data_IF_237158967240
#
_entry.id   IF_237158967240
#
_cell.length_a   1.000
_cell.length_b   1.000
_cell.length_c   1.000
_cell.angle_alpha   90.00
_cell.angle_beta   90.00
_cell.angle_gamma   90.00
#
_symmetry.space_group_name_H-M   'P 1'
#
loop_
_entity.id
_entity.type
_entity.pdbx_description
1 polymer ?
#
# COMPACT_ATOMS: atom_id res chain seq x y z
N UNK A 1 39.49 11.36 -68.24
CA UNK A 1 39.30 11.64 -66.74
C UNK A 1 38.08 12.78 -66.11
N UNK A 2 37.06 12.54 -66.30
CA UNK A 2 35.77 14.37 -66.08
C UNK A 2 35.75 13.96 -64.31
N UNK A 3 35.12 15.14 -63.70
CA UNK A 3 34.53 16.35 -63.99
C UNK A 3 35.05 17.39 -62.72
N UNK A 4 34.63 18.81 -62.75
CA UNK A 4 33.48 19.52 -62.86
C UNK A 4 33.85 21.30 -63.32
N UNK A 5 33.78 21.88 -63.95
CA UNK A 5 32.75 22.96 -64.38
C UNK A 5 31.22 22.99 -63.04
N UNK A 6 31.29 24.13 -62.73
CA UNK A 6 31.11 25.68 -63.47
C UNK A 6 30.61 26.55 -62.00
N UNK A 7 30.53 27.78 -61.92
CA UNK A 7 30.61 28.97 -63.03
C UNK A 7 30.32 30.38 -62.22
N UNK A 8 31.14 31.55 -62.58
CA UNK A 8 30.50 32.79 -61.89
C UNK A 8 29.31 33.19 -62.53
N UNK A 9 28.47 34.53 -61.96
CA UNK A 9 29.75 35.59 -61.73
C UNK A 9 28.51 36.63 -61.08
N UNK A 10 29.36 37.97 -60.69
CA UNK A 10 29.17 38.95 -60.21
C UNK A 10 28.15 39.93 -61.02
N UNK A 11 27.79 41.36 -60.59
CA UNK A 11 27.41 42.11 -60.79
C UNK A 11 26.01 42.64 -60.04
N UNK A 12 25.38 43.90 -59.59
CA UNK A 12 26.40 45.72 -60.03
C UNK A 12 24.89 46.32 -59.29
N UNK A 13 25.73 47.26 -58.52
CA UNK A 13 24.58 48.56 -58.25
C UNK A 13 23.44 49.13 -59.44
N UNK A 14 22.36 49.68 -59.01
CA UNK A 14 21.83 50.30 -59.50
C UNK A 14 20.84 51.42 -58.96
N UNK A 15 20.77 52.70 -58.48
CA UNK A 15 19.80 53.75 -57.90
C UNK A 15 19.26 54.24 -59.18
N UNK A 16 17.89 54.79 -58.47
CA UNK A 16 17.01 55.12 -58.71
C UNK A 16 15.72 54.15 -59.76
N UNK A 17 14.25 54.44 -59.40
CA UNK A 17 13.58 55.65 -59.60
C UNK A 17 12.05 55.28 -58.96
N UNK A 18 11.68 56.38 -58.71
CA UNK A 18 10.11 57.07 -58.71
C UNK A 18 8.85 56.12 -58.81
N UNK A 19 7.99 55.70 -57.44
CA UNK A 19 6.48 55.56 -57.31
C UNK A 19 5.41 55.19 -58.31
N UNK A 20 4.19 54.99 -58.60
CA UNK A 20 3.62 53.62 -57.40
C UNK A 20 3.21 52.63 -58.46
N UNK A 21 2.74 51.73 -57.98
CA UNK A 21 2.21 50.73 -58.29
C UNK A 21 2.12 48.77 -57.36
N UNK A 22 0.53 49.31 -57.50
CA UNK A 22 0.31 47.85 -56.19
C UNK A 22 0.31 46.44 -56.83
N UNK A 23 1.14 45.69 -56.09
CA UNK A 23 0.37 44.09 -55.42
C UNK A 23 1.44 43.51 -55.00
N UNK A 24 1.15 42.70 -53.48
CA UNK A 24 1.74 41.54 -53.05
C UNK A 24 3.22 41.58 -52.91
N UNK A 25 3.22 41.24 -51.81
CA UNK A 25 4.39 39.96 -51.53
C UNK A 25 5.55 40.11 -50.46
N UNK A 26 6.17 40.12 -49.84
CA UNK A 26 7.07 39.00 -48.60
C UNK A 26 8.59 39.65 -48.48
N UNK A 27 9.14 40.18 -46.99
CA UNK A 27 9.93 39.64 -46.83
C UNK A 27 11.50 39.88 -47.24
N UNK A 28 12.77 40.38 -47.23
CA UNK A 28 13.61 40.21 -45.58
C UNK A 28 14.81 40.67 -45.79
N UNK A 29 15.33 41.01 -44.65
CA UNK A 29 16.91 41.14 -43.97
C UNK A 29 17.40 42.42 -44.29
N UNK A 30 18.34 42.73 -43.85
CA UNK A 30 18.52 42.94 -42.48
C UNK A 30 19.20 44.40 -41.69
N UNK A 31 18.62 44.66 -40.70
CA UNK A 31 19.51 45.37 -39.44
C UNK A 31 20.35 44.73 -38.38
N UNK A 32 21.65 44.62 -38.61
CA UNK A 32 22.54 44.05 -37.89
C UNK A 32 23.44 45.74 -37.84
N UNK A 33 23.79 46.01 -36.51
CA UNK A 33 24.56 46.07 -35.78
C UNK A 33 24.56 46.39 -34.36
N UNK A 34 24.43 46.13 -33.50
CA UNK A 34 24.18 46.37 -31.99
C UNK A 34 23.63 45.71 -31.12
N UNK A 35 23.79 43.94 -30.57
CA UNK A 35 23.56 43.38 -30.08
C UNK A 35 24.63 42.40 -29.57
N UNK A 36 25.29 42.25 -29.57
CA UNK A 36 26.67 41.79 -29.51
C UNK A 36 26.84 41.39 -28.08
N UNK A 37 26.71 42.06 -27.38
CA UNK A 37 27.53 42.43 -25.96
C UNK A 37 26.12 42.06 -24.93
N UNK A 38 24.96 42.77 -24.83
CA UNK A 38 24.01 43.05 -24.50
C UNK A 38 23.24 41.21 -24.14
N UNK A 39 23.47 40.27 -24.83
CA UNK A 39 23.06 39.49 -25.19
C UNK A 39 23.58 38.28 -24.21
N UNK A 40 25.13 37.65 -23.95
CA UNK A 40 25.73 37.01 -23.14
C UNK A 40 25.21 36.94 -21.70
N UNK A 41 25.04 38.03 -20.85
CA UNK A 41 25.23 38.78 -19.87
C UNK A 41 23.12 38.22 -19.51
N UNK A 42 22.77 38.78 -20.70
CA UNK A 42 21.23 38.80 -20.27
C UNK A 42 20.67 37.53 -20.33
N UNK A 43 21.32 36.64 -21.05
CA UNK A 43 21.74 35.21 -21.40
C UNK A 43 22.11 33.84 -20.02
N UNK A 44 23.18 34.78 -19.58
CA UNK A 44 23.64 33.95 -18.07
C UNK A 44 22.89 34.29 -17.02
N UNK A 45 22.22 35.57 -17.13
CA UNK A 45 21.63 35.78 -15.54
C UNK A 45 20.06 35.61 -16.20
N UNK A 46 19.44 35.37 -17.35
CA UNK A 46 18.30 34.74 -17.58
C UNK A 46 18.51 33.43 -17.12
N UNK A 47 19.34 32.69 -17.08
CA UNK A 47 19.86 30.98 -17.18
C UNK A 47 19.97 30.71 -16.07
N UNK A 48 20.86 31.68 -14.68
CA UNK A 48 20.71 31.80 -13.26
C UNK A 48 19.56 31.73 -12.85
N UNK A 49 18.47 32.96 -13.15
CA UNK A 49 17.22 33.66 -12.98
C UNK A 49 16.41 31.61 -13.22
N UNK A 50 16.73 31.17 -14.40
CA UNK A 50 15.86 29.90 -14.63
C UNK A 50 15.42 28.71 -13.80
N UNK A 51 17.09 28.45 -13.82
CA UNK A 51 17.63 27.17 -12.76
C UNK A 51 17.07 27.65 -10.83
N UNK A 52 16.66 29.26 -10.89
CA UNK A 52 16.37 29.44 -9.52
C UNK A 52 14.90 28.99 -9.79
N UNK A 53 14.20 29.54 -10.10
CA UNK A 53 12.99 29.48 -10.60
C UNK A 53 12.14 27.87 -10.99
N UNK A 54 13.11 26.82 -11.48
CA UNK A 54 13.17 25.62 -11.61
C UNK A 54 13.38 24.86 -10.30
N UNK A 55 14.67 25.25 -9.41
CA UNK A 55 15.04 24.81 -8.42
C UNK A 55 13.29 25.43 -7.34
N UNK A 56 12.78 27.18 -7.18
CA UNK A 56 11.56 26.92 -6.51
C UNK A 56 10.12 26.17 -7.40
N UNK A 57 10.49 26.01 -8.41
CA UNK A 57 9.57 24.95 -8.78
C UNK A 57 9.46 23.47 -7.84
N UNK A 58 10.65 23.52 -8.12
CA UNK A 58 10.59 21.90 -7.54
C UNK A 58 10.61 21.73 -6.01
N UNK A 59 11.25 22.61 -5.13
CA UNK A 59 10.76 22.94 -3.79
C UNK A 59 9.26 23.05 -3.54
N UNK A 60 8.57 23.96 -4.13
CA UNK A 60 6.88 24.05 -4.33
C UNK A 60 6.27 22.88 -4.57
N UNK A 61 6.57 21.70 -5.51
CA UNK A 61 6.26 20.74 -5.45
C UNK A 61 6.29 19.97 -4.94
N UNK A 62 7.71 19.52 -4.36
CA UNK A 62 7.85 18.62 -3.17
C UNK A 62 7.10 19.49 -1.90
N UNK A 63 6.72 20.53 -1.60
CA UNK A 63 6.14 20.75 -0.22
C UNK A 63 4.75 20.29 -0.59
N UNK A 64 3.63 20.96 -1.78
CA UNK A 64 2.63 20.24 -2.65
C UNK A 64 2.64 19.20 -2.19
N UNK A 65 3.42 18.34 -2.40
CA UNK A 65 3.50 16.49 -2.01
C UNK A 65 2.89 16.36 -0.21
N UNK A 66 3.48 16.97 0.44
CA UNK A 66 3.63 17.23 1.56
C UNK A 66 2.50 17.44 2.53
N UNK A 67 1.70 18.68 2.02
CA UNK A 67 0.07 18.75 2.13
C UNK A 67 -0.74 17.44 1.60
N UNK A 68 -0.60 16.82 0.53
CA UNK A 68 -1.27 15.55 0.26
C UNK A 68 -1.21 14.54 0.64
N UNK A 69 -0.45 14.23 1.48
CA UNK A 69 0.04 12.80 2.52
C UNK A 69 0.14 13.22 3.95
N UNK A 70 -1.39 14.35 4.25
CA UNK A 70 -1.41 14.05 5.48
C UNK A 70 -2.77 13.76 6.18
N UNK A 71 -2.45 12.69 7.33
CA UNK A 71 -3.61 12.08 8.10
C UNK A 71 -4.39 13.43 8.90
N UNK A 72 -5.51 13.44 8.62
CA UNK A 72 -6.51 14.46 9.72
C UNK A 72 -7.17 13.06 10.50
N UNK A 73 -8.01 13.46 11.56
CA UNK A 73 -9.49 13.05 12.12
C UNK A 73 -10.16 13.86 12.02
N UNK A 74 -11.57 13.84 11.00
CA UNK A 74 -12.54 14.98 10.79
C UNK A 74 -13.59 14.22 10.40
N UNK A 75 -14.67 14.69 10.91
CA UNK A 75 -15.79 14.49 10.98
C UNK A 75 -16.98 14.70 9.49
N UNK A 76 -15.95 16.44 9.23
CA UNK A 76 -16.48 17.02 7.98
C UNK A 76 -15.42 16.95 7.08
N UNK A 77 -14.94 15.70 6.09
CA UNK A 77 -13.54 16.43 5.55
C UNK A 77 -13.90 16.63 3.68
N UNK A 78 -13.44 17.69 2.83
CA UNK A 78 -13.98 17.88 1.80
C UNK A 78 -13.42 16.38 0.86
N UNK A 79 -14.09 16.08 0.26
CA UNK A 79 -13.84 14.63 -1.08
C UNK A 79 -12.48 15.21 -1.86
N UNK A 80 -12.28 14.13 -1.95
CA UNK A 80 -10.82 14.47 -2.65
C UNK A 80 -11.36 13.83 -4.03
N UNK A 81 -10.88 14.30 -4.81
CA UNK A 81 -10.63 13.38 -6.39
C UNK A 81 -9.09 13.20 -6.75
N UNK A 82 -8.64 12.15 -7.27
CA UNK A 82 -7.46 11.56 -7.51
C UNK A 82 -7.22 11.15 -8.63
N UNK A 83 -7.05 11.68 -9.74
CA UNK A 83 -6.74 11.70 -11.16
C UNK A 83 -5.14 10.97 -11.20
N UNK A 84 -5.15 10.11 -12.13
CA UNK A 84 -3.73 9.03 -12.37
C UNK A 84 -3.35 8.18 -11.38
N UNK A 85 -1.89 8.74 -11.07
CA UNK A 85 -1.25 7.73 -10.11
C UNK A 85 -0.67 8.65 -8.90
N UNK A 86 -1.15 8.47 -7.70
CA UNK A 86 -0.91 9.70 -6.25
C UNK A 86 -0.63 8.91 -5.43
N UNK A 87 0.27 9.90 -4.50
CA UNK A 87 0.59 9.31 -3.33
C UNK A 87 -0.84 10.05 -2.13
N UNK A 88 -1.51 9.60 -1.53
CA UNK A 88 -2.37 10.92 -0.45
C UNK A 88 -2.48 10.37 0.75
N UNK A 89 -2.60 10.93 1.47
CA UNK A 89 -3.48 10.82 3.05
C UNK A 89 -4.63 10.36 3.22
N UNK A 90 -4.86 10.27 4.46
CA UNK A 90 -6.29 9.51 5.02
C UNK A 90 -7.00 10.61 5.48
N UNK A 91 -8.05 10.54 5.29
CA UNK A 91 -9.17 11.46 5.80
C UNK A 91 -9.98 10.45 6.88
N UNK A 92 -9.56 10.25 8.35
CA UNK A 92 -9.77 9.20 9.21
C UNK A 92 -11.79 9.62 9.88
N UNK A 93 -12.79 8.53 9.49
CA UNK A 93 -13.84 8.78 9.71
C UNK A 93 -14.27 8.39 10.83
N UNK A 94 -13.77 7.22 11.36
CA UNK A 94 -14.46 6.57 12.46
C UNK A 94 -12.71 5.92 12.99
N UNK A 95 -13.31 5.71 14.14
CA UNK A 95 -12.04 5.11 15.01
C UNK A 95 -12.85 4.42 16.13
N UNK A 96 -12.53 3.04 16.66
CA UNK A 96 -12.99 1.98 17.17
C UNK A 96 -12.28 1.40 17.88
N UNK A 97 -12.22 1.00 19.07
CA UNK A 97 -11.49 -0.06 19.65
C UNK A 97 -12.67 -1.71 19.82
N UNK A 98 -11.56 -2.83 20.03
CA UNK A 98 -12.26 -3.97 20.10
C UNK A 98 -11.70 -5.24 20.90
N UNK A 99 -11.60 -6.32 21.40
CA UNK A 99 -10.85 -7.10 21.99
C UNK A 99 -11.15 -6.93 23.42
N UNK A 100 -10.87 -8.19 24.18
CA UNK A 100 -11.12 -8.58 25.53
C UNK A 100 -10.87 -7.23 26.16
N UNK A 101 -9.82 -6.99 26.04
CA UNK A 101 -8.63 -5.43 26.62
C UNK A 101 -8.58 -4.64 25.96
N UNK A 102 -9.34 -4.02 24.81
CA UNK A 102 -9.09 -3.42 24.38
C UNK A 102 -8.13 -2.91 23.18
N UNK A 103 -7.48 -4.12 23.13
CA UNK A 103 -6.03 -4.21 22.25
C UNK A 103 -6.48 -3.87 20.98
N UNK A 104 -6.98 -4.20 20.41
CA UNK A 104 -7.17 -3.25 18.75
C UNK A 104 -7.81 -2.26 18.33
N UNK A 105 -7.47 -2.05 17.75
CA UNK A 105 -7.80 0.01 17.24
C UNK A 105 -8.14 -0.29 15.72
N UNK A 106 -9.18 -0.28 15.60
CA UNK A 106 -9.84 -0.12 13.99
C UNK A 106 -9.66 1.42 13.92
N UNK A 107 -9.60 1.92 12.58
CA UNK A 107 -9.27 3.02 11.98
C UNK A 107 -10.11 2.82 10.73
N UNK A 108 -11.34 3.55 10.36
CA UNK A 108 -11.58 4.08 8.78
C UNK A 108 -11.48 5.48 8.31
N UNK A 109 -10.31 4.68 7.19
CA UNK A 109 -9.65 6.21 6.53
C UNK A 109 -9.89 6.39 4.96
N UNK A 110 -10.85 6.99 5.15
CA UNK A 110 -11.11 7.52 3.47
C UNK A 110 -9.74 8.18 2.79
N UNK A 111 -9.45 7.95 1.71
CA UNK A 111 -8.63 8.30 0.90
C UNK A 111 -8.65 9.42 -0.66
N UNK A 112 -9.58 9.11 -0.81
CA UNK A 112 -10.14 9.55 -2.43
C UNK A 112 -12.03 9.42 -2.25
N UNK A 113 -12.65 9.90 -2.78
CA UNK A 113 -14.19 10.25 -3.51
C UNK A 113 -13.69 9.24 -5.22
N UNK A 114 -15.12 8.63 -5.62
CA UNK A 114 -15.35 7.99 -6.58
C UNK A 114 -14.93 6.33 -6.44
N UNK A 115 -14.83 5.97 -7.23
CA UNK A 115 -14.37 4.16 -7.56
C UNK A 115 -13.28 4.43 -7.91
N UNK A 116 -11.61 4.26 -6.87
CA UNK A 116 -10.34 3.81 -7.96
C UNK A 116 -10.02 2.72 -8.85
N UNK A 117 -9.03 2.55 -9.05
CA UNK A 117 -8.29 1.59 -9.69
C UNK A 117 -7.82 0.69 -8.75
N UNK A 118 -7.12 0.95 -8.00
CA UNK A 118 -6.10 0.18 -7.16
C UNK A 118 -5.81 0.99 -6.02
N UNK A 119 -5.42 0.61 -5.17
CA UNK A 119 -4.52 0.69 -3.57
C UNK A 119 -3.04 0.03 -3.94
N UNK A 120 -2.45 0.28 -4.73
CA UNK A 120 -0.84 -0.16 -4.99
C UNK A 120 -0.27 -0.77 -4.00
N UNK A 121 0.02 0.44 -2.44
CA UNK A 121 0.63 0.38 -1.28
C UNK A 121 0.34 1.68 -0.67
N UNK A 122 0.66 0.40 0.67
CA UNK A 122 0.05 1.68 2.08
C UNK A 122 0.87 1.45 2.72
N UNK A 123 1.57 3.12 3.24
CA UNK A 123 2.42 3.24 4.51
C UNK A 123 1.65 3.77 5.47
N UNK A 124 2.52 3.14 6.60
CA UNK A 124 1.84 4.08 8.19
C UNK A 124 3.40 4.47 8.78
N UNK A 125 3.63 5.37 9.68
CA UNK A 125 4.79 6.09 9.87
C UNK A 125 5.62 6.81 9.04
N UNK A 126 5.51 6.75 7.64
CA UNK A 126 6.21 7.09 6.65
C UNK A 126 6.76 5.36 5.66
N UNK A 127 6.65 4.37 6.53
CA UNK A 127 6.88 3.17 6.36
C UNK A 127 6.41 2.26 5.34
N UNK A 128 6.73 1.37 3.93
CA UNK A 128 5.91 0.73 3.95
C UNK A 128 4.96 -0.36 4.19
N UNK A 129 4.05 -0.69 4.29
CA UNK A 129 3.65 -2.22 5.12
C UNK A 129 3.78 -3.32 4.67
N UNK A 130 4.41 -3.44 3.29
CA UNK A 130 4.53 -4.57 2.55
C UNK A 130 3.20 -5.21 2.28
N UNK A 131 3.25 -6.66 1.79
CA UNK A 131 2.16 -7.67 0.92
C UNK A 131 1.47 -7.77 2.50
N UNK A 132 0.34 -8.01 1.76
CA UNK A 132 -0.96 -8.89 2.21
C UNK A 132 -1.31 -9.95 1.90
N UNK A 133 -2.18 -10.62 2.75
CA UNK A 133 -2.82 -11.95 2.89
C UNK A 133 -3.98 -11.72 2.46
N UNK A 134 -4.86 -13.12 2.29
CA UNK A 134 -6.09 -12.48 1.91
C UNK A 134 -7.06 -12.15 3.01
N UNK A 135 -6.80 -12.24 4.29
CA UNK A 135 -7.31 -11.60 5.44
C UNK A 135 -7.01 -10.33 5.57
N UNK A 136 -6.03 -9.31 4.67
CA UNK A 136 -5.64 -8.68 4.46
C UNK A 136 -4.42 -8.20 5.84
N UNK A 137 -4.17 -9.02 6.39
CA UNK A 137 -2.59 -8.89 7.79
C UNK A 137 -1.18 -9.07 6.33
N UNK A 138 -0.60 -8.10 7.47
CA UNK A 138 1.23 -8.31 7.21
C UNK A 138 1.50 -9.35 7.03
N UNK A 139 2.47 -9.68 6.06
CA UNK A 139 3.15 -11.08 5.55
C UNK A 139 4.51 -11.14 6.20
N UNK A 140 5.03 -9.42 6.19
CA UNK A 140 6.59 -9.69 5.77
C UNK A 140 6.63 -8.03 6.46
N UNK A 141 7.97 -7.50 6.87
CA UNK A 141 8.56 -6.23 7.50
C UNK A 141 8.08 -5.66 8.13
N UNK A 142 8.60 -4.41 8.91
CA UNK A 142 8.19 -3.85 10.23
C UNK A 142 7.89 -4.36 11.28
N UNK A 143 6.07 -3.94 10.43
CA UNK A 143 4.94 -4.34 11.17
C UNK A 143 4.43 -6.00 11.17
N UNK A 144 5.32 -6.80 10.32
CA UNK A 144 4.95 -8.40 10.72
C UNK A 144 5.75 -8.63 12.08
N UNK A 145 5.33 -9.25 13.11
CA UNK A 145 5.94 -10.43 13.91
C UNK A 145 6.44 -11.58 13.68
N UNK A 146 7.50 -11.29 12.94
CA UNK A 146 7.58 -13.05 12.74
C UNK A 146 7.97 -13.70 14.14
N UNK A 147 7.80 -14.41 14.79
CA UNK A 147 7.27 -15.43 16.06
C UNK A 147 6.95 -14.50 17.30
N UNK A 148 5.58 -15.08 17.98
CA UNK A 148 5.45 -14.82 19.21
C UNK A 148 5.61 -16.34 19.66
N UNK A 149 7.08 -16.60 20.30
CA UNK A 149 6.94 -18.06 20.92
C UNK A 149 5.81 -18.13 22.66
N UNK A 150 5.44 -19.47 22.14
CA UNK A 150 3.74 -19.45 22.88
C UNK A 150 4.51 -20.99 23.48
N UNK A 151 3.69 -21.32 24.90
CA UNK A 151 4.72 -22.50 25.59
C UNK A 151 2.76 -23.33 25.15
N UNK A 152 3.01 -24.63 24.98
CA UNK A 152 1.70 -25.30 24.98
C UNK A 152 1.60 -26.44 25.92
N UNK A 153 1.12 -27.38 26.73
CA UNK A 153 1.31 -28.71 27.26
C UNK A 153 0.23 -29.41 26.71
N UNK A 154 0.47 -30.27 26.04
CA UNK A 154 0.15 -31.65 25.34
C UNK A 154 -0.60 -33.18 26.33
N UNK A 155 -1.42 -33.77 26.75
CA UNK A 155 -1.37 -34.84 27.36
C UNK A 155 -1.93 -36.06 26.64
N UNK A 156 -1.19 -36.97 26.52
CA UNK A 156 -1.05 -38.32 25.84
C UNK A 156 -1.36 -39.58 26.72
N UNK A 157 -1.75 -40.66 26.45
CA UNK A 157 -1.67 -41.95 27.26
C UNK A 157 -1.06 -43.16 26.72
N UNK A 158 -0.53 -42.99 25.38
CA UNK A 158 0.91 -44.02 24.95
C UNK A 158 1.80 -42.75 24.18
N UNK A 159 3.02 -43.48 23.86
CA UNK A 159 3.90 -43.16 23.11
C UNK A 159 4.16 -44.51 22.09
N UNK A 160 4.60 -43.99 20.79
CA UNK A 160 4.72 -42.72 20.47
C UNK A 160 3.67 -41.59 20.16
N UNK A 161 3.22 -40.19 20.30
CA UNK A 161 2.55 -39.36 19.92
C UNK A 161 2.73 -38.22 19.07
N UNK A 162 2.09 -37.63 18.63
CA UNK A 162 2.42 -36.41 17.36
C UNK A 162 1.58 -35.58 17.84
N UNK A 163 3.00 -34.33 18.37
CA UNK A 163 1.98 -33.29 18.52
C UNK A 163 1.85 -32.25 17.74
N UNK A 164 0.53 -30.99 18.43
CA UNK A 164 -0.35 -30.79 17.38
C UNK A 164 0.33 -29.60 16.09
N UNK A 165 1.32 -29.04 17.02
CA UNK A 165 2.20 -27.93 16.69
C UNK A 165 3.18 -28.29 16.53
N UNK A 166 3.90 -27.66 15.54
CA UNK A 166 5.83 -28.07 14.80
C UNK A 166 6.36 -26.99 16.21
N UNK A 167 7.33 -27.46 17.30
CA UNK A 167 7.77 -26.90 17.85
C UNK A 167 8.70 -26.13 17.51
N UNK A 168 9.43 -25.52 18.05
CA UNK A 168 10.86 -24.59 17.78
C UNK A 168 11.66 -24.29 18.43
N UNK A 169 11.46 -24.58 19.77
CA UNK A 169 12.75 -24.52 20.70
C UNK A 169 12.61 -25.42 21.53
N UNK A 170 13.02 -25.81 22.64
CA UNK A 170 12.96 -26.97 23.66
C UNK A 170 11.57 -27.73 24.07
N UNK A 171 11.63 -29.02 24.12
CA UNK A 171 10.75 -29.85 24.60
C UNK A 171 10.88 -30.85 25.59
N UNK A 172 10.00 -30.75 26.54
CA UNK A 172 9.92 -31.38 27.64
C UNK A 172 8.88 -32.47 27.61
N UNK A 173 9.15 -33.47 28.10
CA UNK A 173 8.14 -34.89 28.06
C UNK A 173 8.24 -35.45 29.40
N UNK A 174 7.09 -35.32 30.20
CA UNK A 174 7.05 -35.86 31.60
C UNK A 174 5.97 -37.28 31.62
N UNK A 175 6.78 -38.39 31.74
CA UNK A 175 5.69 -39.86 32.12
C UNK A 175 5.12 -39.40 33.71
N UNK A 176 3.80 -39.55 33.65
CA UNK A 176 3.32 -39.38 34.77
C UNK A 176 2.28 -41.04 35.00
N UNK A 177 2.25 -41.67 36.21
CA UNK A 177 1.84 -42.84 36.41
C UNK A 177 1.48 -43.02 37.96
N UNK A 178 2.02 -44.43 38.04
CA UNK A 178 1.07 -45.42 39.59
C UNK A 178 2.50 -45.91 39.82
N UNK A 179 3.30 -45.89 41.12
CA UNK A 179 4.08 -46.37 41.51
C UNK A 179 3.97 -48.29 41.69
N UNK A 180 4.26 -49.12 41.24
CA UNK A 180 4.24 -50.82 41.51
C UNK A 180 5.07 -51.52 41.81
N UNK A 181 4.72 -52.11 43.33
CA UNK A 181 5.89 -53.19 43.91
C UNK A 181 6.11 -54.06 42.63
N UNK A 182 7.21 -55.02 43.20
CA UNK A 182 7.84 -55.83 41.74
C UNK A 182 6.61 -57.07 41.60
N UNK A 183 5.70 -56.79 42.24
CA UNK A 183 4.20 -58.16 42.88
C UNK A 183 3.57 -57.26 41.93
N UNK A 184 3.64 -56.56 41.30
CA UNK A 184 2.63 -55.77 40.96
C UNK A 184 1.60 -54.89 41.53
N UNK A 185 1.20 -55.01 42.83
CA UNK A 185 0.30 -54.46 43.41
C UNK A 185 0.99 -52.94 43.44
N UNK A 186 -0.43 -51.86 43.60
CA UNK A 186 -0.51 -50.19 43.02
C UNK A 186 -0.14 -50.13 44.52
N UNK A 187 0.76 -49.30 45.44
CA UNK A 187 0.90 -48.45 46.19
C UNK A 187 -0.18 -46.80 46.37
N UNK A 188 -0.15 -46.95 48.01
CA UNK A 188 -1.54 -46.28 47.64
C UNK A 188 -1.01 -44.70 47.71
N UNK A 189 -0.43 -44.52 46.81
CA UNK A 189 0.02 -42.64 47.03
C UNK A 189 -0.32 -42.51 45.72
N UNK A 190 -0.46 -40.68 45.27
CA UNK A 190 -0.61 -39.76 43.99
C UNK A 190 0.31 -40.34 42.85
N UNK A 191 -0.10 -40.30 41.96
CA UNK A 191 0.64 -40.66 40.57
C UNK A 191 1.81 -39.19 40.50
N UNK A 192 2.98 -40.18 40.49
CA UNK A 192 4.43 -39.77 40.22
C UNK A 192 4.80 -39.69 38.45
N UNK A 193 5.87 -38.47 38.74
CA UNK A 193 5.82 -38.04 36.90
C UNK A 193 7.57 -37.88 37.42
N UNK A 194 7.97 -38.47 36.26
CA UNK A 194 9.66 -38.25 35.93
C UNK A 194 9.94 -37.47 34.21
N UNK A 195 10.83 -36.85 34.10
CA UNK A 195 11.53 -36.91 32.75
C UNK A 195 11.93 -37.66 32.31
N UNK A 196 11.64 -37.86 30.66
CA UNK A 196 11.98 -39.11 30.41
C UNK A 196 12.74 -38.80 28.67
N UNK A 197 13.47 -39.12 28.05
CA UNK A 197 14.68 -38.91 27.16
C UNK A 197 13.27 -39.57 25.72
N UNK A 198 13.36 -38.78 24.58
CA UNK A 198 12.55 -39.06 23.87
C UNK A 198 13.67 -39.11 22.30
N UNK A 199 13.25 -39.40 21.48
CA UNK A 199 13.86 -39.29 19.94
C UNK A 199 12.69 -38.37 19.18
N UNK A 200 12.89 -37.69 18.24
CA UNK A 200 12.08 -37.22 16.91
C UNK A 200 11.91 -37.05 16.10
N UNK A 201 10.95 -37.39 15.12
CA UNK A 201 10.98 -37.39 13.73
C UNK A 201 9.70 -36.40 13.25
N UNK A 202 9.89 -35.54 12.68
CA UNK A 202 9.02 -34.19 12.08
C UNK A 202 8.24 -33.93 13.56
N UNK A 203 6.79 -34.19 13.92
CA UNK A 203 5.61 -33.77 15.05
C UNK A 203 5.98 -34.81 15.84
N UNK A 204 6.35 -35.89 15.50
CA UNK A 204 6.22 -37.17 16.19
C UNK A 204 7.45 -37.54 16.95
N UNK A 205 7.12 -37.90 18.33
CA UNK A 205 7.96 -38.29 19.38
C UNK A 205 7.73 -39.35 19.93
N UNK A 206 9.14 -40.10 20.34
CA UNK A 206 8.91 -41.33 20.70
C UNK A 206 9.80 -41.64 21.99
N UNK A 207 9.54 -42.02 22.98
CA UNK A 207 10.04 -42.03 24.47
C UNK A 207 10.97 -43.05 24.23
N UNK A 208 11.90 -42.90 24.44
CA UNK A 208 13.08 -44.15 24.64
C UNK A 208 14.31 -44.60 26.14
N UNK A 209 13.10 -44.24 27.15
CA UNK A 209 13.40 -44.23 28.34
C UNK A 209 12.55 -44.67 29.03
N UNK A 210 12.85 -46.16 30.00
CA UNK A 210 11.75 -45.80 31.13
C UNK A 210 11.71 -45.13 32.35
N UNK A 211 10.34 -44.28 32.28
CA UNK A 211 10.40 -43.50 33.64
C UNK A 211 11.25 -44.54 35.12
N UNK A 212 11.95 -43.16 35.92
CA UNK A 212 12.49 -43.61 36.92
C UNK A 212 11.67 -43.53 38.13
N UNK A 213 11.11 -44.65 39.20
CA UNK A 213 10.96 -44.79 39.59
C UNK A 213 11.22 -44.02 41.04
N UNK A 214 10.66 -43.32 41.71
CA UNK A 214 11.12 -42.79 42.90
C UNK A 214 11.53 -43.50 44.45
N UNK A 215 11.11 -44.93 44.19
CA UNK A 215 11.55 -45.95 45.49
C UNK A 215 12.02 -46.98 44.72
N UNK A 216 13.62 -46.93 44.68
CA UNK A 216 14.48 -48.82 44.91
C UNK A 216 13.48 -49.93 44.91
N UNK A 217 13.42 -50.54 43.86
CA UNK A 217 12.70 -51.98 43.76
C UNK A 217 11.62 -51.51 43.16
N UNK A 218 10.87 -50.40 42.57
CA UNK A 218 9.74 -50.60 42.31
C UNK A 218 9.56 -50.08 40.83
N UNK A 219 8.35 -50.11 40.40
CA UNK A 219 8.36 -49.82 38.70
C UNK A 219 7.21 -48.39 38.31
N UNK A 220 7.51 -47.71 37.59
CA UNK A 220 6.27 -46.99 37.52
C UNK A 220 5.29 -47.09 36.05
N UNK A 221 3.96 -47.74 36.38
CA UNK A 221 3.16 -47.93 35.77
C UNK A 221 2.87 -46.59 34.75
N UNK A 222 3.40 -45.97 33.79
CA UNK A 222 2.84 -44.94 32.84
C UNK A 222 1.25 -45.37 32.80
N UNK A 223 0.61 -43.93 32.99
CA UNK A 223 -1.05 -43.53 32.74
C UNK A 223 -1.07 -42.89 31.49
N UNK A 224 -0.14 -41.71 31.99
CA UNK A 224 0.09 -40.40 30.79
C UNK A 224 1.32 -40.04 30.68
N UNK A 225 1.54 -39.17 29.80
CA UNK A 225 2.76 -38.39 29.44
C UNK A 225 2.46 -37.09 28.79
N UNK A 226 2.75 -35.67 29.90
CA UNK A 226 2.93 -34.50 29.38
C UNK A 226 3.73 -33.91 28.35
N UNK A 227 3.80 -33.41 27.41
CA UNK A 227 4.72 -32.73 26.10
C UNK A 227 4.54 -31.28 26.69
N UNK A 228 5.57 -30.80 27.18
CA UNK A 228 5.27 -28.93 27.25
C UNK A 228 6.42 -28.78 25.95
N UNK A 229 6.08 -27.84 25.60
CA UNK A 229 7.33 -27.24 24.62
C UNK A 229 6.83 -25.92 23.42
N UNK A 230 7.91 -25.46 22.99
CA UNK A 230 7.41 -23.71 22.78
C UNK A 230 7.20 -24.22 21.10
N UNK A 231 6.53 -23.19 20.70
CA UNK A 231 6.06 -23.09 18.90
C UNK A 231 5.89 -21.63 18.52
N UNK A 232 6.07 -21.61 17.31
CA UNK A 232 5.95 -20.24 16.94
C UNK A 232 5.22 -19.50 16.97
N UNK A 233 4.18 -18.55 16.86
CA UNK A 233 3.18 -18.20 16.23
C UNK A 233 3.50 -16.74 15.40
N UNK A 234 3.01 -17.15 13.53
CA UNK A 234 3.51 -15.70 13.32
C UNK A 234 2.13 -14.47 13.42
N UNK A 235 2.55 -13.67 13.55
CA UNK A 235 1.52 -12.66 14.20
C UNK A 235 1.46 -11.27 13.52
N UNK A 236 0.63 -10.89 13.29
CA UNK A 236 0.14 -9.55 12.14
C UNK A 236 -0.34 -8.13 13.28
N UNK A 237 1.09 -7.19 13.59
CA UNK A 237 0.48 -6.20 13.85
C UNK A 237 -0.50 -5.47 13.04
N UNK A 238 -0.38 -5.45 12.04
CA UNK A 238 -1.65 -4.60 11.31
C UNK A 238 -2.00 -5.44 10.40
N UNK A 239 -3.85 -5.09 9.92
CA UNK A 239 -4.25 -5.68 8.94
C UNK A 239 -5.08 -4.57 8.69
N UNK A 240 -5.26 -4.60 7.31
CA UNK A 240 -5.69 -3.84 6.56
C UNK A 240 -6.39 -4.45 5.24
N UNK A 241 -8.09 -3.71 5.03
CA UNK A 241 -9.13 -4.71 4.58
C UNK A 241 -9.10 -2.79 3.38
N UNK A 242 -9.20 -2.99 1.90
CA UNK A 242 -8.99 -2.40 0.59
C UNK A 242 -10.64 -2.13 0.32
N UNK A 243 -11.03 -1.06 0.42
CA UNK A 243 -12.22 -0.80 -0.40
C UNK A 243 -12.20 0.37 -1.36
N UNK A 244 -12.58 -0.21 -2.78
CA UNK A 244 -11.87 0.41 -3.97
C UNK A 244 -13.06 1.76 -5.00
N UNK A 245 -14.51 1.95 -3.37
CA UNK A 245 -15.49 2.96 -3.87
C UNK A 245 -16.64 2.36 -4.92
N UNK A 246 -16.60 1.07 -5.08
CA UNK A 246 -17.43 0.45 -6.05
C UNK A 246 -19.37 1.03 -5.92
N UNK A 247 -19.91 1.01 -6.63
CA UNK A 247 -21.40 1.23 -6.28
C UNK A 247 -21.89 -0.07 -5.84
N UNK A 248 -22.11 0.28 -4.68
CA UNK A 248 -23.22 -0.62 -3.87
C UNK A 248 -22.17 -2.33 -3.10
N UNK A 249 -20.86 -1.49 -2.94
CA UNK A 249 -19.68 -2.06 -1.89
C UNK A 249 -20.10 -2.35 -0.50
N UNK A 250 -20.34 -3.60 0.36
CA UNK A 250 -20.73 -3.15 1.62
C UNK A 250 -19.96 -2.96 2.43
N UNK A 251 -20.08 -3.17 3.57
CA UNK A 251 -19.47 -2.21 4.78
C UNK A 251 -18.97 -3.19 4.95
N UNK A 252 -17.77 -3.23 5.20
CA UNK A 252 -16.12 -3.83 5.97
C UNK A 252 -16.81 -5.25 6.55
N UNK A 253 -16.71 -6.64 6.21
CA UNK A 253 -17.05 -7.71 6.76
C UNK A 253 -16.26 -8.20 8.39
N UNK A 254 -15.10 -7.34 8.35
CA UNK A 254 -14.21 -7.50 9.02
C UNK A 254 -14.22 -6.55 10.07
N UNK A 255 -14.81 -5.06 9.85
CA UNK A 255 -14.80 -4.33 10.84
C UNK A 255 -16.28 -4.37 11.57
N UNK A 256 -17.40 -5.18 10.83
CA UNK A 256 -18.58 -6.05 11.29
C UNK A 256 -18.30 -7.12 12.13
N UNK A 257 -17.65 -7.65 12.06
CA UNK A 257 -17.54 -9.08 12.90
C UNK A 257 -17.04 -8.69 14.21
N UNK A 258 -15.95 -7.69 14.14
CA UNK A 258 -15.22 -6.80 15.69
C UNK A 258 -15.28 -5.69 16.24
N UNK A 259 -16.72 -5.10 15.50
CA UNK A 259 -17.34 -3.74 16.10
C UNK A 259 -18.29 -3.46 15.40
N UNK A 260 -19.17 -4.59 15.17
CA UNK A 260 -20.79 -4.49 14.51
C UNK A 260 -21.41 -3.64 15.40
N UNK A 261 -21.57 -3.93 16.51
CA UNK A 261 -22.36 -2.55 17.66
C UNK A 261 -22.16 -1.19 17.77
N UNK A 262 -20.99 -0.58 17.00
CA UNK A 262 -20.42 0.39 16.39
C UNK A 262 -20.60 1.10 15.16
N UNK A 263 -19.98 -0.03 14.10
CA UNK A 263 -20.37 -0.28 12.66
C UNK A 263 -21.50 -0.52 12.24
N UNK A 264 -22.73 0.27 11.81
CA UNK A 264 -23.97 -0.29 11.26
C UNK A 264 -23.28 -0.85 9.61
N UNK A 265 -24.30 -2.22 9.60
CA UNK A 265 -24.08 -2.62 7.78
C UNK A 265 -24.16 -1.85 6.68
N UNK A 266 -25.36 -0.81 7.83
CA UNK A 266 -25.64 0.34 6.40
C UNK A 266 -25.00 1.25 6.64
N UNK A 267 -23.50 1.59 6.80
CA UNK A 267 -22.49 2.31 7.12
C UNK A 267 -21.55 1.88 5.99
N UNK A 268 -21.75 1.98 4.59
CA UNK A 268 -20.87 0.71 3.42
C UNK A 268 -20.08 2.63 2.60
N UNK A 269 -19.88 3.35 3.09
CA UNK A 269 -19.28 4.48 2.85
C UNK A 269 -18.85 4.20 1.20
N UNK A 270 -20.23 3.65 0.06
CA UNK A 270 -19.86 3.66 -1.05
C UNK A 270 -19.94 4.75 -1.97
N UNK A 271 -19.21 4.66 -3.04
CA UNK A 271 -18.56 6.21 -3.42
C UNK A 271 -17.63 6.61 -3.18
N UNK A 272 -16.39 5.93 -2.09
CA UNK A 272 -15.62 6.41 -1.45
C UNK A 272 -14.43 5.16 -1.96
N UNK A 273 -13.41 5.21 -1.92
CA UNK A 273 -12.11 4.44 -1.84
C UNK A 273 -11.51 4.92 -0.54
N UNK A 274 -11.59 3.45 0.57
CA UNK A 274 -11.16 3.76 1.90
C UNK A 274 -10.26 2.71 2.08
N UNK A 275 -9.75 2.32 3.23
CA UNK A 275 -9.35 1.36 4.04
C UNK A 275 -9.64 1.44 5.24
N UNK A 276 -9.91 0.16 5.66
CA UNK A 276 -9.83 -0.04 7.13
C UNK A 276 -9.11 -0.81 7.83
N UNK A 277 -8.33 -0.49 8.74
CA UNK A 277 -6.78 -0.65 9.34
C UNK A 277 -7.32 -0.96 10.90
N UNK A 278 -6.56 -2.40 11.22
CA UNK A 278 -6.77 -2.60 13.01
C UNK A 278 -5.41 -2.79 12.93
N UNK A 279 -4.98 -1.87 14.09
CA UNK A 279 -3.48 -1.88 14.92
C UNK A 279 -3.81 -2.60 16.38
N UNK A 280 -2.83 -3.45 16.35
CA UNK A 280 -2.46 -4.23 18.02
C UNK A 280 -1.87 -2.82 18.90
N UNK A 281 -2.56 -2.54 19.48
CA UNK A 281 -2.21 -1.82 20.99
C UNK A 281 -1.18 -2.01 21.77
N UNK A 282 -0.65 -3.61 21.76
CA UNK A 282 0.28 -3.89 22.44
C UNK A 282 1.21 -3.60 21.88
N UNK A 283 1.40 -3.20 20.84
CA UNK A 283 2.86 -2.30 20.37
C UNK A 283 3.36 -0.83 20.85
N UNK A 284 3.88 -0.56 20.93
CA UNK A 284 4.16 0.80 21.53
C UNK A 284 4.39 1.74 20.83
N UNK A 285 4.77 1.24 19.65
CA UNK A 285 4.77 2.37 18.28
C UNK A 285 3.20 2.87 18.32
N UNK A 286 2.51 1.90 18.27
CA UNK A 286 0.93 2.40 18.49
C UNK A 286 0.15 3.04 19.17
N UNK A 287 0.63 3.42 20.27
CA UNK A 287 0.27 3.85 21.66
C UNK A 287 0.40 5.55 21.41
N UNK A 288 1.07 6.15 20.68
CA UNK A 288 1.43 7.32 20.53
C UNK A 288 0.62 7.97 19.67
N UNK A 289 -1.06 7.76 19.61
CA UNK A 289 -1.48 8.51 19.03
C UNK A 289 -2.47 7.64 17.62
N UNK A 290 -2.47 8.47 17.10
CA UNK A 290 -2.99 8.05 15.65
C UNK A 290 -1.77 7.86 14.71
N UNK A 291 -1.62 7.32 13.87
CA UNK A 291 -0.36 7.12 13.09
C UNK A 291 -0.53 7.81 12.05
N UNK A 292 0.60 8.39 10.89
CA UNK A 292 0.40 8.89 9.61
C UNK A 292 0.05 7.90 9.31
N UNK A 293 -1.46 7.87 8.26
CA UNK A 293 -1.26 7.05 6.83
C UNK A 293 -1.31 7.17 5.69
N UNK A 294 -0.95 6.90 4.65
CA UNK A 294 -1.04 7.56 3.42
C UNK A 294 -0.14 5.87 2.50
N UNK A 295 -1.40 6.15 1.35
CA UNK A 295 -1.59 5.66 0.50
C UNK A 295 -0.82 6.20 -0.93
N UNK A 296 -0.08 4.95 -2.03
CA UNK A 296 -0.44 5.30 -3.09
C UNK A 296 -1.07 4.19 -3.85
N UNK A 297 -2.16 5.49 -4.60
CA UNK A 297 -2.84 4.62 -5.44
C UNK A 297 -2.96 5.21 -7.06
N UNK A 298 -4.47 4.42 -7.64
CA UNK A 298 -4.32 4.62 -9.28
C UNK A 298 -5.96 4.99 -8.66
N UNK A 299 -5.82 6.22 -9.03
CA UNK A 299 -6.90 6.93 -8.71
C UNK A 299 -8.43 6.49 -9.39
N UNK A 300 -8.81 7.75 -9.41
CA UNK A 300 -10.55 7.87 -10.38
C UNK A 300 -10.99 6.92 -11.57
N UNK A 301 -11.55 6.05 -11.50
CA UNK A 301 -11.69 5.31 -13.27
C UNK A 301 -12.37 6.66 -14.29
N UNK A 302 -11.99 6.45 -15.42
CA UNK A 302 -12.39 7.94 -16.60
C UNK A 302 -13.23 7.07 -17.50
N UNK A 303 -14.34 7.74 -17.73
CA UNK A 303 -15.12 7.51 -19.12
C UNK A 303 -14.43 8.07 -20.64
N UNK A 304 -14.04 7.12 -20.75
CA UNK A 304 -13.70 7.35 -22.22
C UNK A 304 -14.82 7.18 -23.28
N UNK A 305 -14.96 8.97 -24.15
CA UNK A 305 -16.47 8.67 -25.36
C UNK A 305 -15.85 7.80 -26.42
N UNK A 306 -14.31 7.68 -26.47
CA UNK A 306 -13.87 7.14 -27.98
C UNK A 306 -14.95 5.49 -28.09
N UNK A 307 -14.65 4.94 -27.16
CA UNK A 307 -14.64 3.54 -26.60
C UNK A 307 -15.95 3.51 -25.91
N UNK A 308 -16.90 4.49 -24.84
CA UNK A 308 -17.59 4.20 -24.37
C UNK A 308 -17.18 3.78 -22.90
N UNK A 309 -16.28 3.08 -22.91
CA UNK A 309 -15.48 2.06 -21.41
C UNK A 309 -15.37 3.18 -20.48
N UNK A 310 -15.69 2.80 -18.72
CA UNK A 310 -14.61 3.64 -18.00
C UNK A 310 -13.64 2.63 -17.96
N UNK A 311 -12.32 3.06 -17.49
CA UNK A 311 -11.19 2.54 -16.84
C UNK A 311 -10.12 3.35 -16.71
N UNK A 312 -9.35 3.13 -15.45
CA UNK A 312 -8.53 3.96 -15.17
C UNK A 312 -7.68 4.96 -16.19
N UNK A 313 -7.38 5.95 -16.53
CA UNK A 313 -6.57 6.86 -17.65
C UNK A 313 -5.71 8.14 -17.07
N UNK A 314 -4.39 8.20 -17.30
CA UNK A 314 -4.24 9.54 -17.28
C UNK A 314 -3.76 10.46 -17.79
N UNK A 315 -4.61 10.88 -18.88
CA UNK A 315 -5.25 11.75 -20.06
C UNK A 315 -5.84 12.71 -19.35
N UNK A 316 -5.31 13.70 -19.72
CA UNK A 316 -5.62 15.10 -19.06
C UNK A 316 -7.04 15.34 -19.89
N UNK A 317 -7.15 15.11 -20.84
CA UNK A 317 -8.66 15.31 -21.83
C UNK A 317 -9.75 14.75 -21.03
N UNK A 318 -9.50 13.31 -20.82
CA UNK A 318 -10.62 12.66 -20.08
C UNK A 318 -10.63 13.12 -18.71
N UNK A 319 -9.69 13.32 -17.76
CA UNK A 319 -9.26 14.22 -16.79
C UNK A 319 -10.41 15.34 -16.23
N UNK A 320 -10.15 16.28 -17.39
CA UNK A 320 -10.81 17.09 -17.16
C UNK A 320 -12.22 17.19 -17.59
N UNK A 321 -12.83 16.58 -19.12
CA UNK A 321 -14.31 15.70 -19.22
C UNK A 321 -15.10 14.87 -17.69
N UNK A 322 -14.34 14.37 -17.14
CA UNK A 322 -14.73 13.79 -15.66
C UNK A 322 -15.21 14.73 -14.86
N UNK A 323 -13.99 15.84 -14.34
CA UNK A 323 -14.26 16.96 -13.89
C UNK A 323 -15.55 17.45 -13.70
N UNK A 324 -15.39 18.38 -15.07
CA UNK A 324 -16.58 18.92 -15.54
C UNK A 324 -17.80 18.06 -15.47
N UNK A 325 -18.13 17.07 -15.32
CA UNK A 325 -19.07 15.96 -15.18
C UNK A 325 -19.22 15.97 -13.75
N UNK A 326 -18.08 15.66 -12.77
CA UNK A 326 -18.25 15.27 -11.75
C UNK A 326 -19.26 15.95 -10.97
N UNK A 327 -19.79 16.06 -9.57
CA UNK A 327 -20.66 16.51 -8.28
C UNK A 327 -20.23 17.70 -7.97
N UNK A 328 -18.91 18.03 -8.60
CA UNK A 328 -17.99 19.39 -8.56
C UNK A 328 -18.82 20.63 -9.36
N UNK A 329 -18.76 19.59 -10.40
CA UNK A 329 -18.98 21.14 -11.48
C UNK A 329 -20.46 21.00 -12.16
N UNK A 330 -20.87 19.98 -11.96
CA UNK A 330 -22.42 19.17 -12.64
C UNK A 330 -22.89 19.56 -13.91
N UNK A 331 -22.00 19.91 -14.71
CA UNK A 331 -22.15 20.16 -16.06
C UNK A 331 -23.13 18.97 -16.98
N UNK A 332 -24.06 18.77 -17.59
CA UNK A 332 -24.68 17.88 -18.57
C UNK A 332 -23.33 17.32 -19.28
N UNK A 333 -23.16 16.31 -19.44
CA UNK A 333 -22.64 15.66 -20.63
C UNK A 333 -23.03 16.10 -21.89
N UNK A 334 -24.43 16.50 -22.14
CA UNK A 334 -25.33 17.05 -23.70
C UNK A 334 -24.73 18.35 -23.98
N UNK A 335 -24.33 18.90 -22.64
CA UNK A 335 -23.80 20.32 -22.76
C UNK A 335 -22.46 20.87 -23.30
N UNK A 336 -21.67 19.50 -23.14
CA UNK A 336 -19.99 19.25 -23.53
C UNK A 336 -19.95 19.18 -25.00
N UNK A 337 -18.81 19.72 -25.40
CA UNK A 337 -18.74 19.48 -26.87
C UNK A 337 -17.72 17.96 -26.75
N UNK A 338 -18.48 16.83 -26.71
CA UNK A 338 -17.68 15.26 -26.63
C UNK A 338 -16.63 15.62 -27.86
N UNK A 339 -17.02 16.03 -28.89
CA UNK A 339 -15.98 15.56 -30.19
C UNK A 339 -14.73 16.19 -30.33
N UNK A 340 -14.86 17.72 -29.11
CA UNK A 340 -13.69 18.15 -29.23
C UNK A 340 -12.74 17.19 -27.89
N UNK A 341 -13.11 16.77 -26.97
CA UNK A 341 -12.88 15.96 -26.07
C UNK A 341 -12.21 14.62 -26.48
N UNK A 342 -12.71 14.35 -27.80
CA UNK A 342 -12.18 13.24 -28.35
C UNK A 342 -11.02 13.45 -29.00
N UNK A 343 -10.95 14.63 -29.69
CA UNK A 343 -10.00 15.14 -30.43
C UNK A 343 -8.72 15.41 -29.63
N UNK A 344 -9.20 15.77 -28.86
CA UNK A 344 -8.14 16.17 -27.34
C UNK A 344 -7.24 15.01 -26.67
N UNK A 345 -8.66 14.31 -26.40
CA UNK A 345 -8.02 12.57 -25.69
C UNK A 345 -6.66 11.81 -26.89
N UNK A 346 -7.34 11.81 -27.86
CA UNK A 346 -6.16 11.33 -29.15
C UNK A 346 -4.98 12.15 -29.14
N UNK A 347 -4.93 13.90 -29.07
CA UNK A 347 -3.99 14.40 -29.21
C UNK A 347 -2.69 13.92 -28.37
N UNK A 348 -3.53 13.99 -26.74
CA UNK A 348 -2.60 13.76 -25.78
C UNK A 348 -2.27 12.22 -25.40
N UNK A 349 -2.57 11.19 -26.53
CA UNK A 349 -2.09 9.99 -26.69
C UNK A 349 -1.25 9.59 -27.82
N UNK A 350 -0.72 10.90 -28.69
CA UNK A 350 0.17 11.37 -29.21
C UNK A 350 1.56 10.14 -28.97
N UNK A 351 2.41 9.39 -29.39
CA UNK A 351 3.33 9.51 -28.81
C UNK A 351 4.49 10.66 -29.65
N UNK A 352 5.37 11.09 -28.84
CA UNK A 352 6.54 11.89 -28.98
C UNK A 352 7.50 11.65 -29.44
N UNK A 353 8.11 11.09 -30.63
CA UNK A 353 9.00 10.84 -30.91
C UNK A 353 9.99 11.32 -30.52
N UNK A 354 11.61 10.56 -29.37
CA UNK A 354 12.64 11.10 -29.08
C UNK A 354 12.58 11.44 -27.61
N UNK A 355 11.24 10.92 -27.02
CA UNK A 355 11.80 10.92 -25.54
C UNK A 355 10.65 9.33 -25.04
N UNK A 356 11.72 8.31 -25.39
CA UNK A 356 11.71 7.28 -24.54
C UNK A 356 13.05 6.54 -24.10
#
# INVERSE_FOLDING_TARGET
>A
MPPLIAALPAIAAAVGLTVPQLAFAVASISLTIGTTVFGAVQQKAAAKKAKRAAARAREDFLNSLQERTVTRIATDAPHRYVYGKARVGADIVATFKSGPNDEYKHLVCVHAAGESESIDEIYINNKPLGPLDDEGFVTTGDYFISVRTENISETFTTSPFTMTRTPSSAIRVIASGRVMTAAGQPFPFPPQGGEVSFTRVGNTLTVTSAPSSPIPGTWLQVTSYTVTYQYQVNDSQVRVKKHLGAPGDPADASLLAECGDKWKPTSTLSGFTYTVIRLDLRQAEFQNGVPDINVLMKGRKLYDPRTGLTAWSSNPALVAYDYLTSEMCGVDPADLPVARYITAANVCDEQIQGLC
#
